data_IF_397569254067
#
_entry.id   IF_397569254067
#
_cell.length_a   1.000
_cell.length_b   1.000
_cell.length_c   1.000
_cell.angle_alpha   90.00
_cell.angle_beta   90.00
_cell.angle_gamma   90.00
#
_symmetry.space_group_name_H-M   'P 1'
#
loop_
_entity.id
_entity.type
_entity.pdbx_description
1 polymer ?
#
# COMPACT_ATOMS: atom_id res chain seq x y z
N UNK A 1 14.23 -10.41 1.56
CA UNK A 1 13.30 -10.49 0.40
C UNK A 1 12.30 -11.76 0.60
N UNK A 2 11.31 -10.89 1.52
CA UNK A 2 10.28 -11.28 1.93
C UNK A 2 9.04 -10.95 1.30
N UNK A 3 7.94 -11.91 0.21
CA UNK A 3 6.25 -11.39 0.22
C UNK A 3 5.65 -11.66 0.67
N UNK A 4 4.81 -9.96 0.46
CA UNK A 4 3.55 -9.62 1.33
C UNK A 4 2.71 -9.29 0.18
N UNK A 5 1.54 -9.38 0.67
CA UNK A 5 0.26 -9.26 0.14
C UNK A 5 -0.42 -8.25 0.42
N UNK A 6 -0.59 -6.95 -0.52
CA UNK A 6 -1.66 -6.25 -0.58
C UNK A 6 -3.09 -5.93 -0.56
N UNK A 7 -4.19 -5.20 -0.44
CA UNK A 7 -5.31 -5.42 -1.04
C UNK A 7 -5.54 -3.86 -1.60
N UNK A 8 -5.97 -4.00 -2.87
CA UNK A 8 -6.45 -2.78 -3.39
C UNK A 8 -7.65 -2.31 -3.10
N UNK A 9 -7.56 -1.01 -2.54
CA UNK A 9 -8.66 -0.25 -1.65
C UNK A 9 -9.65 0.53 -2.45
N UNK A 10 -9.56 -0.12 -3.66
CA UNK A 10 -10.50 -0.16 -4.71
C UNK A 10 -11.32 -0.94 -5.41
N UNK A 11 -10.76 -2.67 -5.60
CA UNK A 11 -11.48 -3.50 -6.22
C UNK A 11 -11.15 -4.72 -5.07
N UNK A 12 -10.10 -4.58 -3.78
CA UNK A 12 -10.28 -5.67 -3.07
C UNK A 12 -9.11 -6.64 -3.65
N UNK A 13 -8.71 -6.52 -4.99
CA UNK A 13 -7.83 -7.71 -5.79
C UNK A 13 -6.79 -7.55 -4.93
N UNK A 14 -5.60 -8.65 -4.68
CA UNK A 14 -4.45 -9.08 -3.89
C UNK A 14 -3.42 -8.89 -4.99
N UNK A 15 -2.83 -7.63 -4.52
CA UNK A 15 -1.53 -7.49 -5.32
C UNK A 15 0.01 -8.05 -4.15
N UNK A 16 1.08 -8.53 -4.44
CA UNK A 16 1.90 -9.30 -4.28
C UNK A 16 3.35 -8.25 -4.38
N UNK A 17 4.21 -8.05 -3.12
CA UNK A 17 5.50 -6.75 -3.66
C UNK A 17 6.47 -8.34 -2.72
N UNK A 18 7.94 -8.09 -3.32
CA UNK A 18 8.82 -8.86 -2.96
C UNK A 18 9.56 -7.54 -2.16
N UNK A 19 9.93 -7.37 -0.95
CA UNK A 19 10.70 -6.78 -0.42
C UNK A 19 11.56 -7.20 1.29
N UNK A 20 12.05 -6.08 1.35
CA UNK A 20 13.27 -6.87 2.54
C UNK A 20 12.20 -6.59 3.73
N UNK A 21 12.61 -7.90 4.80
CA UNK A 21 11.38 -7.76 6.02
C UNK A 21 11.51 -6.97 7.05
N UNK A 22 12.40 -6.20 7.13
CA UNK A 22 12.82 -4.90 8.21
C UNK A 22 11.78 -3.96 8.21
N UNK A 23 11.08 -3.90 6.71
CA UNK A 23 10.19 -3.04 6.35
C UNK A 23 9.07 -2.86 7.22
N UNK A 24 9.03 -1.78 8.52
CA UNK A 24 7.65 -2.34 8.77
C UNK A 24 6.21 -1.11 7.63
N UNK A 25 5.19 -2.20 7.37
CA UNK A 25 4.12 -1.42 7.10
C UNK A 25 3.25 -0.71 7.86
N UNK A 26 2.36 0.15 7.56
CA UNK A 26 1.85 1.41 8.04
C UNK A 26 0.60 1.41 7.82
N UNK A 27 0.30 1.30 6.08
CA UNK A 27 -1.01 1.59 5.72
C UNK A 27 -1.06 1.60 4.56
N UNK A 28 -2.28 0.81 3.88
CA UNK A 28 -2.61 1.32 2.39
C UNK A 28 -3.81 2.06 2.43
N UNK A 29 -3.13 3.00 0.79
CA UNK A 29 -4.11 4.32 1.02
C UNK A 29 -4.16 4.04 -0.69
N UNK A 30 -5.57 4.72 -1.26
CA UNK A 30 -6.04 5.53 -2.01
C UNK A 30 -5.01 6.78 -2.78
N UNK A 31 -4.84 7.27 -1.99
CA UNK A 31 -3.79 8.66 -2.39
C UNK A 31 -2.50 8.79 -1.28
N UNK A 32 -1.45 9.74 -2.33
CA UNK A 32 -0.24 9.83 -1.05
C UNK A 32 -0.75 10.83 0.31
N UNK A 33 0.05 9.86 1.21
CA UNK A 33 0.04 10.88 2.77
C UNK A 33 1.23 12.18 2.50
N UNK A 34 0.87 12.86 3.00
CA UNK A 34 1.16 14.03 2.88
C UNK A 34 2.67 14.18 3.35
N UNK A 35 3.73 14.62 2.90
CA UNK A 35 4.93 14.67 3.26
C UNK A 35 5.98 12.98 3.66
N UNK A 36 5.27 12.30 2.72
CA UNK A 36 5.76 11.08 2.42
C UNK A 36 6.43 10.89 0.60
N UNK A 37 7.64 10.05 1.00
CA UNK A 37 7.90 10.15 -0.70
C UNK A 37 7.80 8.65 -0.69
N UNK A 38 7.41 8.26 -1.82
CA UNK A 38 6.86 7.10 -2.65
C UNK A 38 8.12 7.21 -3.78
N UNK A 39 8.43 5.51 -4.04
CA UNK A 39 8.67 4.60 -4.93
C UNK A 39 7.92 3.97 -6.04
N UNK A 40 8.33 3.60 -7.21
CA UNK A 40 7.49 2.86 -8.11
C UNK A 40 8.23 1.80 -7.50
N UNK A 41 7.33 0.52 -7.82
CA UNK A 41 7.87 -1.09 -7.78
C UNK A 41 9.83 -1.33 -8.19
N UNK A 42 9.56 -0.66 -9.70
CA UNK A 42 10.69 -1.11 -10.42
C UNK A 42 11.68 -0.12 -9.81
N UNK A 43 11.62 0.74 -8.94
CA UNK A 43 12.56 1.39 -8.56
C UNK A 43 13.08 1.41 -7.26
N UNK A 44 14.82 1.46 -7.12
CA UNK A 44 15.39 1.21 -5.72
C UNK A 44 14.44 2.13 -4.34
N UNK A 45 13.51 1.33 -3.65
CA UNK A 45 12.61 1.69 -2.43
C UNK A 45 13.46 0.57 -1.14
N UNK A 46 14.64 0.18 -1.43
CA UNK A 46 15.27 -0.62 -0.31
C UNK A 46 16.52 0.14 0.42
N UNK A 47 17.31 1.27 0.03
CA UNK A 47 18.31 1.78 0.02
C UNK A 47 19.14 1.33 1.51
N UNK A 48 20.47 0.77 0.94
CA UNK A 48 20.92 0.06 2.26
C UNK A 48 21.26 0.73 3.56
N UNK A 49 20.69 2.27 3.46
CA UNK A 49 21.37 2.97 4.90
C UNK A 49 20.04 2.82 6.18
N UNK A 50 21.05 2.56 7.20
CA UNK A 50 20.01 2.29 7.95
C UNK A 50 20.02 3.46 8.94
N UNK A 51 19.00 4.53 9.00
CA UNK A 51 18.15 5.29 9.83
C UNK A 51 18.57 6.61 9.11
N UNK A 52 18.90 6.96 7.60
CA UNK A 52 18.77 8.42 7.21
C UNK A 52 17.96 8.72 5.86
N UNK A 53 17.44 9.43 6.08
CA UNK A 53 16.75 10.23 5.16
C UNK A 53 16.30 9.87 3.22
N UNK A 54 17.02 8.93 3.34
CA UNK A 54 17.70 8.53 1.89
C UNK A 54 16.75 7.26 1.15
N UNK A 55 15.89 6.87 1.97
CA UNK A 55 14.69 5.55 1.66
C UNK A 55 13.58 6.24 1.41
N UNK A 56 12.38 5.13 0.06
CA UNK A 56 11.40 5.69 0.16
C UNK A 56 10.72 5.23 1.36
N UNK A 57 9.35 6.36 1.69
CA UNK A 57 8.61 6.08 2.86
C UNK A 57 7.64 5.29 2.23
N UNK A 58 7.53 5.36 1.32
CA UNK A 58 6.35 4.14 0.56
C UNK A 58 6.86 3.57 -1.23
N UNK A 59 5.93 2.89 -1.71
CA UNK A 59 5.95 2.26 -2.79
C UNK A 59 4.29 2.75 -3.02
N UNK A 60 4.66 3.10 -4.82
CA UNK A 60 3.53 3.26 -5.46
C UNK A 60 2.89 1.95 -6.25
N UNK A 61 1.89 1.40 -6.04
CA UNK A 61 1.55 0.25 -6.56
C UNK A 61 0.15 0.53 -8.05
N UNK A 62 0.51 0.13 -8.89
CA UNK A 62 -0.49 -0.12 -9.40
C UNK A 62 -1.43 -1.52 -9.92
N UNK A 63 -2.83 -1.82 -9.31
CA UNK A 63 -3.71 -2.51 -9.58
C UNK A 63 -3.81 -3.35 -10.97
N UNK A 64 -2.89 -4.39 -11.27
CA UNK A 64 -2.80 -5.24 -11.67
C UNK A 64 -3.92 -6.60 -11.95
N UNK A 65 -4.47 -6.74 -10.96
CA UNK A 65 -5.41 -7.93 -10.18
C UNK A 65 -4.80 -8.96 -9.32
N UNK A 66 -5.48 -9.94 -9.28
CA UNK A 66 -5.19 -10.90 -8.42
C UNK A 66 -3.80 -11.66 -9.21
N UNK A 67 -2.84 -11.24 -9.35
CA UNK A 67 -1.58 -11.72 -9.59
C UNK A 67 -1.49 -13.06 -8.53
N UNK A 68 -1.24 -14.25 -9.06
CA UNK A 68 -0.68 -14.96 -8.11
C UNK A 68 1.16 -14.87 -7.88
N UNK A 69 1.90 -15.01 -7.04
CA UNK A 69 3.60 -15.15 -6.46
C UNK A 69 4.33 -15.49 -7.66
N UNK A 70 3.91 -15.98 -8.85
CA UNK A 70 4.46 -16.18 -10.10
C UNK A 70 4.18 -15.21 -11.33
N UNK A 71 3.10 -13.72 -10.64
CA UNK A 71 2.81 -12.81 -11.66
C UNK A 71 1.60 -13.49 -12.73
N UNK A 72 1.19 -15.05 -12.47
CA UNK A 72 -0.09 -15.32 -13.24
C UNK A 72 -0.92 -15.21 -12.59
N UNK A 73 -1.72 -14.33 -13.44
CA UNK A 73 -3.26 -13.92 -13.25
C UNK A 73 -4.34 -15.06 -12.44
N UNK A 74 -4.95 -14.72 -11.70
CA UNK A 74 -5.82 -16.08 -11.33
C UNK A 74 -6.65 -16.14 -12.30
N UNK A 75 -7.28 -17.39 -12.68
CA UNK A 75 -8.30 -17.22 -13.49
C UNK A 75 -9.40 -16.89 -12.81
N UNK A 76 -10.22 -16.08 -13.26
CA UNK A 76 -11.13 -15.64 -12.48
C UNK A 76 -12.29 -16.53 -13.12
N UNK A 77 -13.47 -16.68 -12.01
CA UNK A 77 -14.51 -17.22 -12.16
C UNK A 77 -15.84 -16.95 -13.36
N UNK A 78 -15.28 -15.35 -13.49
CA UNK A 78 -15.89 -14.88 -15.38
C UNK A 78 -15.65 -15.65 -16.50
N UNK A 79 -16.34 -15.74 -17.23
CA UNK A 79 -16.14 -16.76 -18.82
C UNK A 79 -15.29 -15.48 -19.28
N UNK A 80 -14.63 -15.89 -20.30
CA UNK A 80 -13.42 -15.19 -20.67
C UNK A 80 -13.98 -13.81 -21.90
N UNK A 81 -15.37 -13.32 -21.50
CA UNK A 81 -15.82 -11.89 -22.24
C UNK A 81 -16.44 -10.67 -20.95
N UNK A 82 -16.43 -11.83 -19.75
CA UNK A 82 -16.63 -10.73 -18.78
C UNK A 82 -15.45 -9.97 -17.45
N UNK A 83 -15.30 -8.88 -17.38
CA UNK A 83 -13.98 -8.07 -17.00
C UNK A 83 -14.94 -8.53 -15.38
N UNK A 84 -13.55 -9.54 -14.39
CA UNK A 84 -13.58 -9.71 -13.28
C UNK A 84 -12.37 -8.80 -12.44
N UNK A 85 -13.07 -7.49 -11.54
CA UNK A 85 -12.04 -6.46 -11.29
C UNK A 85 -11.64 -6.71 -10.39
N UNK A 86 -11.51 -7.83 -9.76
CA UNK A 86 -10.71 -8.90 -8.95
C UNK A 86 -8.86 -9.84 -9.61
N UNK A 87 -9.68 -10.00 -10.78
CA UNK A 87 -8.99 -11.45 -11.51
C UNK A 87 -8.09 -9.96 -12.31
N UNK A 88 -9.00 -9.37 -13.05
CA UNK A 88 -8.43 -8.32 -13.84
C UNK A 88 -7.93 -7.25 -13.24
N UNK A 89 -7.47 -6.61 -12.37
CA UNK A 89 -7.41 -5.39 -11.58
C UNK A 89 -7.98 -4.21 -11.92
N UNK A 90 -8.60 -3.17 -11.31
CA UNK A 90 -8.62 -1.76 -11.80
C UNK A 90 -7.85 -0.83 -12.50
N UNK A 91 -6.91 -0.82 -12.63
CA UNK A 91 -5.53 -0.48 -13.32
C UNK A 91 -5.54 0.68 -12.58
N UNK A 92 -5.64 1.20 -11.06
CA UNK A 92 -5.46 2.46 -10.81
C UNK A 92 -4.44 2.07 -9.70
N UNK A 93 -3.70 3.28 -9.23
CA UNK A 93 -2.69 3.60 -8.80
C UNK A 93 -3.12 3.13 -6.93
N UNK A 94 -2.22 2.82 -6.13
CA UNK A 94 -2.64 2.93 -5.01
C UNK A 94 -1.35 2.77 -4.22
N UNK A 95 -1.51 3.69 -2.55
CA UNK A 95 0.18 3.50 -2.25
C UNK A 95 0.52 3.07 -0.47
N UNK A 96 1.83 2.18 -0.78
CA UNK A 96 1.68 1.33 0.88
C UNK A 96 2.80 2.28 1.26
N UNK A 97 2.31 2.52 2.59
CA UNK A 97 3.33 3.71 2.98
C UNK A 97 3.93 2.40 4.37
N UNK A 98 5.34 2.55 4.34
CA UNK A 98 6.20 2.43 5.58
C UNK A 98 5.88 3.33 7.07
N UNK A 99 6.47 2.51 7.90
CA UNK A 99 6.78 3.37 9.33
C UNK A 99 7.86 4.31 9.09
N UNK A 100 8.05 5.37 9.36
CA UNK A 100 8.53 6.07 9.37
C UNK A 100 9.21 6.72 10.81
N UNK A 101 10.75 6.24 10.58
CA UNK A 101 11.19 7.41 11.88
C UNK A 101 12.16 7.98 12.24
N UNK A 102 11.78 9.14 12.83
CA UNK A 102 12.83 10.34 12.95
C UNK A 102 13.13 10.11 14.49
N UNK A 103 14.64 10.61 15.13
CA UNK A 103 15.25 10.07 15.92
C UNK A 103 14.61 8.82 16.77
N UNK A 104 14.92 7.83 16.25
CA UNK A 104 14.05 6.63 16.37
C UNK A 104 12.98 6.41 17.46
N UNK A 105 12.07 7.09 16.72
CA UNK A 105 10.46 7.22 16.74
C UNK A 105 9.60 7.14 15.50
N UNK A 106 8.33 6.66 15.74
CA UNK A 106 8.12 6.57 14.79
C UNK A 106 6.92 7.80 14.68
N UNK A 107 6.87 8.46 13.21
CA UNK A 107 6.01 9.29 12.90
C UNK A 107 4.88 9.05 12.61
N UNK A 108 3.40 9.65 13.09
CA UNK A 108 1.85 9.54 12.04
C UNK A 108 2.34 10.70 10.98
N UNK A 109 1.44 10.29 9.75
CA UNK A 109 1.46 11.25 8.66
C UNK A 109 0.43 12.52 9.26
N UNK A 110 0.72 13.36 8.78
CA UNK A 110 0.15 14.83 9.18
C UNK A 110 -1.56 14.25 7.93
N UNK A 111 -2.49 13.54 9.16
CA UNK A 111 -3.61 13.07 8.12
C UNK A 111 -5.02 14.96 8.37
N UNK A 112 -4.98 15.62 7.73
CA UNK A 112 -5.68 16.91 8.11
C UNK A 112 -6.84 16.18 8.86
N UNK A 113 -7.85 16.26 9.66
CA UNK A 113 -8.92 16.52 10.74
C UNK A 113 -10.01 15.80 9.94
N UNK A 114 -10.39 16.51 8.62
CA UNK A 114 -11.14 16.74 7.87
C UNK A 114 -11.17 15.51 7.28
N UNK A 115 -10.23 14.84 6.97
CA UNK A 115 -10.52 12.95 6.34
C UNK A 115 -10.40 11.60 6.80
N UNK A 116 -10.36 12.10 8.39
CA UNK A 116 -10.68 11.03 9.59
C UNK A 116 -11.96 10.40 9.06
N UNK A 117 -12.53 9.22 8.03
CA UNK A 117 -14.19 9.19 7.86
C UNK A 117 -14.73 8.48 8.90
N UNK A 118 -14.08 8.16 10.00
CA UNK A 118 -14.91 7.77 11.18
C UNK A 118 -13.88 9.15 12.68
N UNK A 119 -14.26 9.98 12.43
CA UNK A 119 -14.49 10.84 14.15
C UNK A 119 -15.33 9.33 15.37
N UNK A 120 -15.30 8.91 15.69
CA UNK A 120 -15.98 8.54 17.08
C UNK A 120 -16.85 9.34 17.49
N UNK A 121 -18.04 9.77 17.57
CA UNK A 121 -18.75 10.74 18.52
C UNK A 121 -18.74 10.38 19.43
N UNK A 122 -17.41 10.17 20.20
CA UNK A 122 -18.00 9.99 22.05
C UNK A 122 -18.58 10.78 22.40
N UNK A 123 -20.65 10.71 22.34
CA UNK A 123 -21.54 11.09 22.92
C UNK A 123 -21.51 10.14 24.01
N UNK A 124 -20.73 10.27 25.35
CA UNK A 124 -21.02 9.03 26.43
C UNK A 124 -22.03 10.09 27.18
N UNK A 125 -23.07 9.26 26.85
CA UNK A 125 -24.06 9.37 27.90
C UNK A 125 -24.45 9.08 28.97
N UNK A 126 -24.35 10.15 30.12
CA UNK A 126 -24.08 9.82 31.26
C UNK A 126 -26.15 9.50 31.79
#
# INVERSE_FOLDING_TARGET
MVEVSYHCPYCGAVTSLEREGYLADRCVTREPLDGWEYAATTDDFESEAPRDDDGADGVELVCLGDAGPDGAKRRGEGGADEPDPGADGCGRTFYLSFVRYEDGRPVDPDVPPEDYPDRPRFDFRG
#
